data_IF_965477915655
#
_entry.id   IF_965477915655
#
_cell.length_a   1.000
_cell.length_b   1.000
_cell.length_c   1.000
_cell.angle_alpha   90.00
_cell.angle_beta   90.00
_cell.angle_gamma   90.00
#
_symmetry.space_group_name_H-M   'P 1'
#
loop_
_entity.id
_entity.type
_entity.pdbx_description
1 polymer ?
#
# COMPACT_ATOMS: atom_id res chain seq x y z
N UNK A 1 -9.48 1.01 18.32
CA UNK A 1 -9.63 1.14 17.85
C UNK A 1 -9.06 0.92 17.52
N UNK A 2 -9.74 1.26 17.92
CA UNK A 2 -9.03 1.39 17.36
C UNK A 2 -8.49 0.86 17.33
N UNK A 3 -8.58 1.21 18.38
CA UNK A 3 -7.90 0.95 17.89
C UNK A 3 -8.11 0.95 17.92
N UNK A 4 -8.09 1.34 18.05
CA UNK A 4 -7.82 0.69 18.34
C UNK A 4 -7.32 0.68 18.20
N UNK A 5 -7.67 1.05 18.65
CA UNK A 5 -7.21 0.98 18.30
C UNK A 5 -6.13 -0.04 18.08
N UNK A 6 -6.71 1.03 18.62
CA UNK A 6 -5.87 0.52 17.81
C UNK A 6 -5.55 0.28 17.85
N UNK A 7 -5.37 0.53 18.87
CA UNK A 7 -3.94 0.93 18.73
C UNK A 7 -3.40 0.48 18.59
N UNK A 8 -3.10 1.15 19.17
CA UNK A 8 -2.30 1.13 19.07
C UNK A 8 -1.35 0.82 19.21
N UNK A 9 -1.23 1.16 19.42
CA UNK A 9 -0.40 1.33 19.52
C UNK A 9 0.26 0.50 19.46
N UNK A 10 0.60 1.12 19.47
CA UNK A 10 1.15 0.90 20.12
C UNK A 10 1.93 0.39 20.01
N UNK A 11 1.96 0.02 19.95
CA UNK A 11 3.16 0.12 20.18
C UNK A 11 3.73 0.07 20.05
N UNK A 12 3.53 -0.16 20.41
CA UNK A 12 4.46 0.39 20.05
C UNK A 12 4.65 -0.15 19.78
N UNK A 13 4.48 0.36 20.08
CA UNK A 13 5.56 0.47 18.94
C UNK A 13 5.93 0.24 18.95
N UNK A 14 6.02 -0.10 19.96
CA UNK A 14 6.70 0.45 19.84
C UNK A 14 7.36 0.05 19.50
N UNK A 15 7.05 -0.13 19.88
CA UNK A 15 7.98 0.67 19.42
C UNK A 15 8.77 -0.27 19.30
N UNK A 16 8.84 0.54 19.49
CA UNK A 16 9.41 0.40 18.65
C UNK A 16 9.63 0.91 18.71
N UNK A 17 9.50 1.19 18.72
CA UNK A 17 10.23 1.58 17.74
C UNK A 17 11.37 1.77 17.39
N UNK A 18 11.01 1.97 17.71
CA UNK A 18 11.83 2.27 17.29
C UNK A 18 12.49 2.23 16.95
N UNK A 19 12.53 1.95 17.15
CA UNK A 19 12.89 1.69 16.15
C UNK A 19 13.59 1.97 15.84
N UNK A 20 13.01 2.23 15.50
CA UNK A 20 13.69 2.23 14.77
C UNK A 20 13.84 3.19 14.39
N UNK A 21 13.66 4.02 14.30
CA UNK A 21 14.35 4.91 14.37
C UNK A 21 15.56 5.17 14.38
N UNK A 22 15.79 4.81 15.45
CA UNK A 22 17.01 5.39 15.69
C UNK A 22 17.85 4.41 15.63
N UNK A 23 18.27 4.54 14.82
CA UNK A 23 19.05 4.17 14.27
C UNK A 23 19.35 4.94 13.60
N UNK A 24 18.84 5.48 14.11
CA UNK A 24 18.98 6.38 13.46
C UNK A 24 20.07 7.00 12.99
N UNK A 25 20.90 7.53 12.82
CA UNK A 25 21.56 7.78 12.35
C UNK A 25 21.77 7.82 11.31
N UNK A 26 21.63 6.40 10.37
CA UNK A 26 22.03 6.35 9.66
C UNK A 26 20.49 6.81 9.03
N UNK A 27 19.68 7.12 9.92
CA UNK A 27 18.41 6.89 9.73
C UNK A 27 18.56 7.45 8.32
N UNK A 28 18.72 8.64 7.79
CA UNK A 28 19.06 9.29 6.50
C UNK A 28 18.81 7.99 5.69
N UNK A 29 19.86 7.18 5.86
CA UNK A 29 20.00 6.16 4.96
C UNK A 29 18.63 5.27 4.56
N UNK A 30 17.58 5.49 5.20
CA UNK A 30 16.65 5.12 5.17
C UNK A 30 15.95 5.26 4.63
N UNK A 31 15.63 6.65 4.72
CA UNK A 31 14.81 7.64 3.90
C UNK A 31 14.61 6.94 1.96
N UNK A 32 13.20 6.63 1.90
CA UNK A 32 12.39 6.03 0.73
C UNK A 32 12.46 7.50 -0.12
N UNK A 33 13.24 7.40 -1.00
CA UNK A 33 13.03 8.09 -2.31
C UNK A 33 11.65 7.77 -3.25
N UNK A 34 11.39 8.58 -3.95
CA UNK A 34 10.57 8.85 -5.04
C UNK A 34 11.35 7.64 -6.24
N UNK A 35 10.72 6.90 -7.08
CA UNK A 35 11.00 6.34 -8.63
C UNK A 35 10.99 7.60 -9.08
N UNK A 36 12.11 7.00 -10.22
CA UNK A 36 12.14 7.65 -11.73
C UNK A 36 10.69 7.52 -12.00
N UNK A 37 10.29 7.98 -13.14
CA UNK A 37 9.02 7.54 -14.02
C UNK A 37 9.73 6.66 -14.99
N UNK A 38 10.85 6.52 -15.30
CA UNK A 38 11.08 5.53 -16.06
C UNK A 38 11.55 4.04 -15.44
N UNK A 39 11.70 3.83 -14.17
CA UNK A 39 11.20 2.79 -13.77
C UNK A 39 9.94 2.31 -13.36
N UNK A 40 9.18 2.93 -13.49
CA UNK A 40 7.42 3.25 -12.62
C UNK A 40 7.02 2.72 -14.33
N UNK A 41 7.59 2.91 -15.16
CA UNK A 41 7.16 2.71 -16.36
C UNK A 41 6.83 1.28 -17.15
N UNK A 42 8.79 0.85 -16.55
CA UNK A 42 9.01 -0.53 -17.28
C UNK A 42 8.48 -1.40 -15.69
N UNK A 43 7.70 -0.88 -14.32
CA UNK A 43 6.95 -1.75 -14.00
C UNK A 43 5.74 -2.15 -14.25
N UNK A 44 5.10 -1.29 -14.91
CA UNK A 44 3.81 -0.97 -15.10
C UNK A 44 3.47 -1.76 -17.02
N UNK A 45 4.46 -2.02 -17.73
CA UNK A 45 4.59 -2.69 -18.47
C UNK A 45 4.28 -4.35 -18.31
N UNK A 46 4.00 -4.64 -17.27
CA UNK A 46 3.68 -6.53 -16.56
C UNK A 46 3.38 -6.41 -15.52
N UNK A 47 2.26 -5.20 -15.44
CA UNK A 47 1.34 -5.34 -13.80
C UNK A 47 -0.06 -4.69 -14.58
N UNK A 48 -0.89 -5.55 -14.67
CA UNK A 48 -2.09 -5.36 -15.92
C UNK A 48 -2.86 -4.89 -14.54
N UNK A 49 -3.58 -3.54 -15.08
CA UNK A 49 -4.58 -2.70 -14.16
C UNK A 49 -3.76 -1.74 -13.59
N UNK A 50 -2.96 -1.41 -13.48
CA UNK A 50 -2.20 -0.41 -12.22
C UNK A 50 -1.81 0.79 -13.71
N UNK A 51 -2.32 1.91 -13.13
CA UNK A 51 -2.10 2.92 -13.86
C UNK A 51 -1.23 4.10 -13.34
N UNK A 52 -0.52 5.02 -14.16
CA UNK A 52 0.06 6.04 -12.71
C UNK A 52 -0.79 7.07 -13.16
N UNK A 53 -0.98 8.01 -12.04
CA UNK A 53 -1.72 9.15 -12.27
C UNK A 53 -0.62 10.22 -11.43
N UNK A 54 -0.32 11.26 -11.84
CA UNK A 54 0.63 12.19 -10.64
C UNK A 54 1.72 11.36 -10.38
N UNK A 55 1.52 11.22 -9.39
CA UNK A 55 2.45 10.46 -8.52
C UNK A 55 2.05 9.30 -7.51
N UNK A 56 0.84 8.95 -7.86
CA UNK A 56 0.27 7.77 -8.08
C UNK A 56 -0.09 6.56 -8.82
N UNK A 57 -0.06 4.99 -8.05
CA UNK A 57 -0.34 4.28 -8.61
C UNK A 57 -1.91 4.09 -8.41
N UNK A 58 -2.57 3.87 -9.24
CA UNK A 58 -4.27 3.75 -9.43
C UNK A 58 -4.77 2.16 -9.85
N UNK A 59 -5.55 1.37 -9.20
CA UNK A 59 -6.18 -0.06 -10.04
C UNK A 59 -7.64 -0.27 -9.34
N UNK A 60 -8.36 -0.45 -10.35
CA UNK A 60 -9.63 -0.71 -9.68
C UNK A 60 -9.44 -2.34 -10.03
N UNK A 61 -10.65 -3.11 -9.38
CA UNK A 61 -10.97 -4.36 -9.04
C UNK A 61 -12.20 -4.30 -8.66
N UNK A 62 -13.08 -5.44 -9.95
CA UNK A 62 -14.47 -5.58 -10.08
C UNK A 62 -14.24 -6.72 -9.42
N UNK A 63 -16.20 -6.97 -8.28
CA UNK A 63 -16.10 -8.63 -8.10
C UNK A 63 -17.81 -8.49 -8.62
N UNK A 64 -18.01 -9.81 -8.14
CA UNK A 64 -19.10 -10.40 -8.68
C UNK A 64 -20.37 -9.94 -7.30
N UNK A 65 -20.25 -9.26 -6.26
CA UNK A 65 -21.07 -8.64 -5.10
C UNK A 65 -20.22 -7.64 -4.54
N UNK A 66 -21.23 -7.15 -3.96
CA UNK A 66 -20.54 -5.90 -3.22
C UNK A 66 -20.03 -6.46 -1.96
N UNK A 67 -20.49 -8.21 -1.18
CA UNK A 67 -19.73 -8.73 -0.68
C UNK A 67 -18.54 -9.05 -0.77
N UNK A 68 -18.30 -9.40 -1.71
CA UNK A 68 -16.72 -9.82 -2.46
C UNK A 68 -16.17 -8.73 -2.16
N UNK A 69 -16.94 -7.52 -2.59
CA UNK A 69 -15.56 -6.47 -2.70
C UNK A 69 -15.05 -5.86 -1.00
N UNK A 70 -16.36 -6.35 -0.22
CA UNK A 70 -15.67 -6.28 1.20
C UNK A 70 -14.61 -7.42 1.73
N UNK A 71 -14.82 -8.61 1.38
CA UNK A 71 -14.06 -9.33 1.64
C UNK A 71 -12.01 -9.09 1.30
N UNK A 72 -12.04 -8.39 -0.10
CA UNK A 72 -11.36 -7.97 -0.93
C UNK A 72 -10.44 -6.80 -0.41
N UNK A 73 -11.48 -5.64 0.28
CA UNK A 73 -10.85 -5.13 1.41
C UNK A 73 -10.47 -5.37 2.32
N UNK A 74 -11.26 -6.11 2.88
CA UNK A 74 -10.06 -6.88 4.61
C UNK A 74 -8.84 -7.59 4.11
N UNK A 75 -9.01 -8.25 2.93
CA UNK A 75 -7.42 -9.01 2.83
C UNK A 75 -6.29 -7.36 2.59
N UNK A 76 -6.73 -6.70 1.90
CA UNK A 76 -6.10 -5.57 1.28
C UNK A 76 -5.56 -4.58 2.95
N UNK A 77 -6.63 -5.00 3.96
CA UNK A 77 -5.86 -3.98 5.14
C UNK A 77 -5.18 -4.68 5.69
N UNK A 78 -5.30 -6.32 5.57
CA UNK A 78 -4.24 -7.14 6.30
C UNK A 78 -3.00 -7.17 5.64
N UNK A 79 -2.53 -7.00 4.19
CA UNK A 79 -1.48 -6.80 3.63
C UNK A 79 -0.81 -5.18 3.79
N UNK A 80 -1.95 -4.53 4.03
CA UNK A 80 -1.13 -3.06 4.59
C UNK A 80 -0.58 -3.14 5.75
N UNK A 81 -1.03 -3.40 6.45
CA UNK A 81 -0.86 -3.61 8.14
C UNK A 81 0.54 -4.70 8.01
N UNK A 82 0.79 -5.15 7.19
CA UNK A 82 1.37 -6.08 7.68
C UNK A 82 2.95 -5.20 6.68
N UNK A 83 2.42 -4.63 5.67
CA UNK A 83 3.56 -3.89 5.36
C UNK A 83 3.69 -2.49 5.45
N UNK A 84 3.00 -2.21 6.64
CA UNK A 84 3.02 -0.62 7.17
C UNK A 84 2.94 0.47 6.40
N UNK A 85 1.93 -0.16 5.47
CA UNK A 85 1.77 1.15 4.07
C UNK A 85 0.59 0.97 3.52
N UNK A 86 -0.45 1.82 3.89
CA UNK A 86 -2.01 2.01 2.92
C UNK A 86 -2.10 2.69 2.22
N UNK A 87 -2.93 2.15 1.43
CA UNK A 87 -3.57 2.63 0.01
C UNK A 87 -4.51 3.19 0.68
N UNK A 88 -4.83 4.21 -0.74
CA UNK A 88 -6.69 4.89 -0.07
C UNK A 88 -7.38 3.46 -1.01
N UNK A 89 -8.88 3.73 -0.38
CA UNK A 89 -9.60 2.64 -0.73
C UNK A 89 -10.66 3.14 -0.74
N UNK A 90 -11.35 3.30 -2.31
CA UNK A 90 -12.49 3.64 -2.65
C UNK A 90 -13.48 2.37 -3.12
N UNK A 91 -14.49 2.05 -2.44
CA UNK A 91 -15.39 1.53 -2.03
C UNK A 91 -17.10 1.49 -3.17
N UNK A 92 -17.53 1.50 -4.66
CA UNK A 92 -18.14 1.32 -5.08
C UNK A 92 -19.36 0.48 -5.20
N UNK A 93 -19.75 -0.15 -4.23
CA UNK A 93 -20.68 -1.26 -4.86
C UNK A 93 -19.95 -2.45 -5.23
N UNK A 94 -19.56 -2.80 -6.30
CA UNK A 94 -18.76 -4.03 -6.22
C UNK A 94 -17.62 -3.74 -7.09
N UNK A 95 -17.09 -2.31 -7.62
CA UNK A 95 -15.94 -1.93 -7.77
C UNK A 95 -15.02 -1.34 -6.44
N UNK A 96 -13.91 -1.87 -6.14
CA UNK A 96 -13.08 -1.47 -5.24
C UNK A 96 -11.66 -0.38 -6.38
N UNK A 97 -11.24 0.62 -6.13
CA UNK A 97 -10.43 1.18 -6.41
C UNK A 97 -9.40 1.68 -5.12
N UNK A 98 -8.30 0.89 -5.40
CA UNK A 98 -6.71 1.21 -4.81
C UNK A 98 -5.83 2.21 -5.35
N UNK A 99 -5.25 2.91 -4.26
CA UNK A 99 -4.53 4.41 -5.13
C UNK A 99 -3.30 4.26 -4.16
N UNK A 100 -2.17 3.92 -4.45
CA UNK A 100 -0.71 4.05 -3.55
C UNK A 100 0.22 4.96 -3.83
N UNK A 101 0.57 5.99 -3.27
CA UNK A 101 1.85 6.42 -2.57
C UNK A 101 2.06 6.80 -1.59
N UNK A 102 3.81 7.24 -1.48
CA UNK A 102 4.08 7.00 -0.45
C UNK A 102 4.64 8.70 -0.20
N UNK A 103 3.80 9.40 1.18
CA UNK A 103 3.36 10.58 1.50
C UNK A 103 4.77 11.21 1.87
N UNK A 104 5.61 10.76 2.62
CA UNK A 104 7.25 11.35 2.60
C UNK A 104 7.87 11.26 1.84
N UNK A 105 7.42 10.20 0.80
CA UNK A 105 8.96 11.00 -0.33
C UNK A 105 7.97 11.65 -1.52
N UNK A 106 6.88 11.83 -1.44
CA UNK A 106 6.13 12.27 -2.38
C UNK A 106 6.26 11.90 -3.70
N UNK A 107 5.67 10.66 -3.56
CA UNK A 107 5.60 10.02 -5.21
C UNK A 107 5.71 8.43 -4.74
N UNK A 108 6.05 7.46 -5.96
CA UNK A 108 5.77 6.24 -5.84
C UNK A 108 6.76 5.76 -5.53
N UNK A 109 7.08 4.81 -4.42
CA UNK A 109 8.42 4.30 -4.06
C UNK A 109 8.04 2.47 -4.32
N UNK A 110 9.34 1.90 -3.67
CA UNK A 110 9.23 0.86 -3.93
C UNK A 110 8.65 -0.10 -2.71
N UNK A 111 8.08 0.94 -2.10
CA UNK A 111 7.27 0.18 -0.90
C UNK A 111 5.45 0.04 -1.55
N UNK A 112 5.27 1.27 -2.91
CA UNK A 112 3.52 1.15 -3.70
C UNK A 112 4.31 -0.28 -4.25
N UNK A 113 5.09 -0.03 -4.89
CA UNK A 113 5.35 -1.35 -6.01
C UNK A 113 5.31 -2.68 -5.22
N UNK A 114 5.82 -3.09 -3.99
CA UNK A 114 5.48 -4.41 -3.56
C UNK A 114 4.42 -4.43 -2.70
N UNK A 115 3.61 -3.43 -2.42
CA UNK A 115 2.19 -3.47 -1.91
C UNK A 115 1.68 -3.88 -3.15
N UNK A 116 1.57 -3.18 -4.15
CA UNK A 116 0.56 -3.76 -5.68
C UNK A 116 1.02 -4.90 -5.58
N UNK A 117 2.32 -5.39 -5.94
CA UNK A 117 2.20 -7.09 -6.43
C UNK A 117 1.82 -8.31 -5.21
N UNK A 118 1.98 -7.60 -4.56
CA UNK A 118 1.06 -8.62 -2.75
C UNK A 118 -0.46 -8.91 -3.20
N UNK A 119 -1.13 -7.33 -3.50
CA UNK A 119 -2.49 -7.54 -3.22
C UNK A 119 -2.76 -7.87 -4.86
N UNK A 120 -1.93 -8.18 -5.86
CA UNK A 120 -2.15 -9.10 -7.14
C UNK A 120 -2.06 -10.36 -6.81
N UNK A 121 -1.50 -10.37 -6.47
CA UNK A 121 -1.49 -12.14 -6.08
C UNK A 121 -2.34 -12.27 -5.23
N UNK A 122 -2.52 -11.73 -4.18
CA UNK A 122 -3.59 -12.04 -3.57
C UNK A 122 -5.13 -12.42 -4.53
N UNK A 123 -4.93 -11.59 -5.16
CA UNK A 123 -6.59 -11.35 -5.98
C UNK A 123 -6.58 -12.50 -6.75
N UNK A 124 -5.46 -12.45 -7.35
CA UNK A 124 -5.22 -14.26 -8.38
C UNK A 124 -5.29 -15.42 -8.08
N UNK A 125 -5.48 -15.20 -6.95
CA UNK A 125 -5.76 -16.98 -5.95
C UNK A 125 -6.73 -17.13 -5.43
N UNK A 126 -7.47 -16.37 -6.08
CA UNK A 126 -8.88 -16.27 -5.51
C UNK A 126 -9.46 -17.68 -6.68
#
# INVERSE_FOLDING_TARGET
>A
MWDSNGVQEVPAHDGKLLSHKELGGMGGATMVSALNPESIRGWLRNRRGWKRRSNKLIKDFSFGSFRDSIVFVNRVATLADSHDHHPDIDVRYSTVTLTLSTNDARGITEKDLELAEQIDFATSTH
#
